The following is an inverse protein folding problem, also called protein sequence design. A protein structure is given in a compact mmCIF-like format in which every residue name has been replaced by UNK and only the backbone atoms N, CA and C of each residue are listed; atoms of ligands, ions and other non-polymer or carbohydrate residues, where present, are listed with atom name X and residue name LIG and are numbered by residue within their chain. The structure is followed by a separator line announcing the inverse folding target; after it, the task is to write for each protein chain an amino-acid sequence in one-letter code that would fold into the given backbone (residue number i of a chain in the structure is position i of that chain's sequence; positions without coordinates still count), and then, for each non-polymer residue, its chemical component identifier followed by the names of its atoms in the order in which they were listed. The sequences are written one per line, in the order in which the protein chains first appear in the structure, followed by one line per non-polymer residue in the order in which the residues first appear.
data_IF_571638859449
#
_entry.id   IF_571638859449
#
_cell.length_a   1.000
_cell.length_b   1.000
_cell.length_c   1.000
_cell.angle_alpha   90.00
_cell.angle_beta   90.00
_cell.angle_gamma   90.00
#
_symmetry.space_group_name_H-M   'P 1'
#
loop_
_entity.id
_entity.type
_entity.pdbx_description
1 polymer ?
#
# COMPACT_ATOMS: atom_id res chain seq x y z
N UNK A 1 -12.60 -12.68 -23.41
CA UNK A 1 -13.79 -11.82 -23.18
C UNK A 1 -14.69 -12.26 -21.52
N UNK A 2 -14.39 -12.01 -20.71
CA UNK A 2 -14.66 -12.62 -19.97
C UNK A 2 -14.94 -11.07 -19.09
N UNK A 3 -16.31 -10.69 -18.52
CA UNK A 3 -16.89 -9.66 -17.54
C UNK A 3 -16.60 -9.95 -16.32
N UNK A 4 -15.64 -9.27 -15.51
CA UNK A 4 -15.57 -9.20 -14.76
C UNK A 4 -16.40 -7.76 -13.67
N UNK A 5 -17.58 -7.94 -13.40
CA UNK A 5 -18.62 -6.78 -12.69
C UNK A 5 -18.92 -7.90 -11.39
N UNK A 6 -17.31 -7.88 -10.83
CA UNK A 6 -17.50 -8.16 -9.41
C UNK A 6 -17.73 -6.86 -8.63
N UNK A 7 -19.47 -6.84 -7.97
CA UNK A 7 -20.07 -5.67 -6.65
C UNK A 7 -18.56 -6.58 -5.77
N UNK A 8 -18.53 -5.30 -5.02
CA UNK A 8 -17.41 -6.12 -3.73
C UNK A 8 -18.14 -7.33 -3.01
N UNK A 9 -17.50 -8.48 -2.91
CA UNK A 9 -18.29 -9.36 -2.33
C UNK A 9 -18.58 -8.98 -0.99
N UNK A 10 -19.50 -9.05 -0.06
CA UNK A 10 -19.58 -8.56 1.61
C UNK A 10 -18.98 -9.76 1.83
N UNK A 11 -17.34 -9.50 2.19
CA UNK A 11 -16.91 -10.22 2.62
C UNK A 11 -16.97 -10.28 4.48
N UNK A 12 -17.66 -11.11 5.14
CA UNK A 12 -17.61 -11.15 6.10
C UNK A 12 -16.65 -12.30 6.55
N UNK A 13 -15.78 -11.08 7.56
CA UNK A 13 -14.68 -11.67 8.56
C UNK A 13 -15.16 -12.12 9.74
N UNK A 14 -14.72 -13.21 10.01
CA UNK A 14 -14.61 -13.71 11.70
C UNK A 14 -14.04 -12.62 12.94
N UNK A 15 -14.82 -12.39 13.90
CA UNK A 15 -14.77 -11.88 15.11
C UNK A 15 -13.23 -12.98 15.48
N UNK A 16 -12.71 -11.88 15.30
CA UNK A 16 -10.89 -12.67 15.97
C UNK A 16 -10.57 -11.78 17.23
N UNK A 17 -10.26 -13.03 18.20
CA UNK A 17 -9.78 -12.40 19.86
C UNK A 17 -8.21 -12.51 19.35
N UNK A 18 -7.56 -11.77 20.97
CA UNK A 18 -6.31 -12.17 20.83
C UNK A 18 -5.02 -10.83 20.31
N UNK A 19 -6.22 -9.93 19.45
CA UNK A 19 -5.22 -9.10 18.53
C UNK A 19 -4.93 -7.89 20.00
N UNK A 20 -3.87 -7.22 18.53
CA UNK A 20 -3.19 -5.68 19.78
C UNK A 20 -3.46 -4.65 18.78
N UNK A 21 -3.47 -3.68 19.11
CA UNK A 21 -4.05 -2.57 18.78
C UNK A 21 -3.11 -1.25 19.54
N UNK A 22 -2.31 -0.60 18.81
CA UNK A 22 -1.78 0.90 19.13
C UNK A 22 -1.81 1.47 18.61
N UNK A 23 -2.39 2.97 19.00
CA UNK A 23 -2.29 4.40 18.47
C UNK A 23 -1.25 4.91 18.21
N UNK A 24 -1.11 5.52 17.20
CA UNK A 24 0.30 5.90 16.54
C UNK A 24 0.04 7.03 16.24
N UNK A 25 0.13 8.05 17.02
CA UNK A 25 -0.46 9.99 16.45
C UNK A 25 0.98 10.73 16.04
N UNK A 26 0.22 11.39 14.65
CA UNK A 26 1.68 11.80 13.55
C UNK A 26 2.64 11.10 13.68
N UNK A 27 3.19 11.44 12.33
CA UNK A 27 4.43 11.23 11.54
C UNK A 27 5.34 10.44 12.50
N UNK A 28 6.39 11.41 13.46
CA UNK A 28 6.84 11.35 14.38
C UNK A 28 6.50 10.08 15.04
N UNK A 29 5.70 9.18 15.51
CA UNK A 29 5.52 7.84 16.29
C UNK A 29 5.50 7.00 15.51
N UNK A 30 4.76 6.87 14.18
CA UNK A 30 4.13 5.51 13.34
C UNK A 30 5.34 5.65 12.15
N UNK A 31 5.92 6.70 11.27
CA UNK A 31 6.85 6.49 10.81
C UNK A 31 8.50 5.84 10.88
N UNK A 32 8.96 6.39 11.66
CA UNK A 32 9.90 5.34 12.28
C UNK A 32 9.80 3.79 12.84
N UNK A 33 8.34 3.78 13.33
CA UNK A 33 7.97 2.02 13.21
C UNK A 33 7.93 1.16 12.60
N UNK A 34 6.90 2.17 11.33
CA UNK A 34 6.51 1.57 9.99
C UNK A 34 8.13 1.03 9.36
N UNK A 35 9.22 1.85 9.43
CA UNK A 35 10.29 1.74 8.67
C UNK A 35 11.43 0.56 9.50
N UNK A 36 11.26 0.50 10.92
CA UNK A 36 12.13 -0.58 11.72
C UNK A 36 11.40 -1.77 11.38
N UNK A 37 9.68 -1.91 11.10
CA UNK A 37 9.30 -2.61 10.73
C UNK A 37 9.87 -3.34 9.75
N UNK A 38 9.91 -2.40 8.48
CA UNK A 38 10.62 -3.11 6.80
C UNK A 38 12.08 -3.42 7.20
N UNK A 39 12.46 -2.78 8.23
CA UNK A 39 13.80 -3.37 8.25
C UNK A 39 14.02 -4.19 8.79
N UNK A 40 13.20 -4.74 9.75
CA UNK A 40 13.09 -6.40 10.19
C UNK A 40 12.33 -7.30 9.47
N UNK A 41 11.86 -6.88 8.04
CA UNK A 41 11.37 -7.82 7.53
C UNK A 41 11.91 -8.99 6.91
N UNK A 42 11.88 -10.63 7.08
CA UNK A 42 12.56 -11.32 6.83
C UNK A 42 11.78 -12.26 5.62
N UNK A 43 10.96 -12.43 5.08
CA UNK A 43 9.94 -13.06 4.18
C UNK A 43 9.60 -12.57 3.41
N UNK A 44 7.93 -11.72 4.06
CA UNK A 44 7.26 -10.45 2.59
C UNK A 44 6.85 -9.54 3.36
N UNK A 45 6.47 -8.19 2.24
CA UNK A 45 6.22 -7.21 2.93
C UNK A 45 5.08 -6.74 1.58
N UNK A 46 3.88 -6.48 2.14
CA UNK A 46 3.10 -5.92 1.27
C UNK A 46 2.54 -4.75 1.87
N UNK A 47 2.66 -3.60 0.86
CA UNK A 47 2.36 -2.61 1.15
C UNK A 47 1.40 -1.67 -0.46
N UNK A 48 0.23 -1.24 0.63
CA UNK A 48 -0.95 -0.92 -0.27
C UNK A 48 -1.21 0.95 0.03
N UNK A 49 -0.77 1.35 -0.98
CA UNK A 49 -1.05 3.10 -0.42
C UNK A 49 -1.80 4.11 -1.83
N UNK A 50 -2.70 4.66 -1.10
CA UNK A 50 -3.54 5.88 -1.94
C UNK A 50 -2.26 6.52 -2.49
N UNK A 51 -2.10 7.49 -1.85
CA UNK A 51 -1.00 8.63 -1.65
C UNK A 51 0.53 7.87 -1.54
N UNK A 52 1.02 8.39 -2.68
CA UNK A 52 2.23 8.53 -2.71
C UNK A 52 2.93 9.77 -3.39
N UNK A 53 3.94 10.37 -3.02
CA UNK A 53 4.86 11.70 -2.73
C UNK A 53 5.90 11.34 -3.00
N UNK A 54 6.99 11.89 -4.30
CA UNK A 54 8.71 12.13 -4.07
C UNK A 54 8.72 13.29 -2.84
N UNK A 55 9.73 12.54 -1.98
CA UNK A 55 10.38 13.41 -0.67
C UNK A 55 10.70 13.33 0.14
N UNK A 56 11.40 13.42 1.01
CA UNK A 56 11.97 12.94 2.34
C UNK A 56 11.38 11.77 3.21
N UNK A 57 10.31 11.82 2.64
CA UNK A 57 9.45 10.34 3.66
C UNK A 57 9.52 9.80 2.56
N UNK A 58 9.01 9.53 1.15
CA UNK A 58 9.26 8.58 -0.06
C UNK A 58 10.77 7.99 0.04
N UNK A 59 12.00 8.91 0.00
CA UNK A 59 13.32 8.51 -0.36
C UNK A 59 13.91 7.77 1.40
N UNK A 60 12.91 7.57 2.36
CA UNK A 60 13.22 6.55 3.68
C UNK A 60 12.63 5.75 3.28
N UNK A 61 11.86 5.47 3.03
CA UNK A 61 11.04 4.58 2.60
C UNK A 61 11.50 3.62 1.41
N UNK A 62 11.67 4.04 0.20
CA UNK A 62 12.63 3.52 -0.96
C UNK A 62 14.08 3.40 -0.25
N UNK A 63 14.56 3.80 0.56
CA UNK A 63 15.91 3.50 1.22
C UNK A 63 15.52 2.00 1.77
N UNK A 64 14.52 2.03 2.69
CA UNK A 64 14.47 0.72 3.43
C UNK A 64 13.54 -0.45 2.73
N UNK A 65 12.91 -0.32 1.60
CA UNK A 65 12.21 -1.56 0.81
C UNK A 65 13.58 -2.04 -0.15
N UNK A 66 14.32 -1.18 -0.54
CA UNK A 66 15.49 -1.44 -1.34
C UNK A 66 16.55 -2.63 -0.17
N UNK A 67 16.41 -1.81 1.25
CA UNK A 67 17.63 -2.80 1.57
C UNK A 67 17.05 -4.44 2.29
N UNK A 68 15.70 -4.57 2.33
CA UNK A 68 14.91 -5.41 2.67
C UNK A 68 14.94 -6.17 0.97
N UNK A 69 14.46 -5.65 0.31
CA UNK A 69 15.03 -6.58 -1.07
C UNK A 69 16.22 -7.17 -1.09
N UNK A 70 17.14 -6.36 -0.93
CA UNK A 70 18.61 -6.79 -0.74
C UNK A 70 18.92 -8.30 0.16
N UNK A 71 17.80 -8.29 0.83
CA UNK A 71 18.21 -9.58 1.87
C UNK A 71 17.24 -10.63 1.70
N UNK A 72 16.38 -10.79 0.75
CA UNK A 72 15.72 -11.60 -0.19
C UNK A 72 14.25 -11.44 0.30
N UNK A 73 13.52 -10.53 1.04
CA UNK A 73 12.56 -10.27 1.30
C UNK A 73 11.53 -10.00 -0.16
N UNK A 74 10.62 -10.39 0.02
CA UNK A 74 9.55 -10.60 -1.26
C UNK A 74 8.96 -9.19 -0.93
N UNK A 75 8.55 -7.94 -2.44
CA UNK A 75 8.05 -7.21 -1.71
C UNK A 75 6.99 -6.59 -3.00
N UNK A 76 6.04 -6.21 -2.60
CA UNK A 76 4.62 -6.29 -3.17
C UNK A 76 4.07 -4.81 -2.76
N UNK A 77 4.30 -3.87 -4.20
CA UNK A 77 3.52 -2.22 -4.02
C UNK A 77 2.34 -2.55 -4.45
N UNK A 78 1.22 -2.36 -4.09
CA UNK A 78 -0.19 -2.12 -4.61
C UNK A 78 -0.21 0.04 -4.54
N UNK A 79 0.02 0.54 -5.74
CA UNK A 79 -0.48 1.94 -5.51
C UNK A 79 -1.89 2.37 -6.14
N UNK A 80 -2.32 3.26 -5.67
CA UNK A 80 -3.88 3.78 -6.37
C UNK A 80 -2.92 4.74 -7.58
N UNK A 81 -3.43 4.45 -9.17
CA UNK A 81 -1.79 5.10 -9.81
C UNK A 81 -2.74 7.24 -10.24
N UNK A 82 -3.71 6.99 -9.58
CA UNK A 82 -3.86 8.54 -9.48
C UNK A 82 -3.60 8.92 -7.98
N UNK A 83 -3.46 8.14 -7.11
CA UNK A 83 -3.04 9.25 -5.78
C UNK A 83 -1.36 8.37 -5.72
N UNK A 84 -0.37 7.84 -6.62
CA UNK A 84 0.46 8.15 -6.67
C UNK A 84 0.98 8.75 -7.90
N UNK A 85 0.16 9.56 -8.62
CA UNK A 85 0.36 10.45 -9.69
C UNK A 85 1.49 11.85 -9.41
N UNK A 86 1.92 12.02 -8.38
CA UNK A 86 3.21 12.84 -7.35
C UNK A 86 4.55 11.93 -7.21
N UNK A 87 4.50 10.53 -7.27
CA UNK A 87 5.72 9.70 -7.28
C UNK A 87 6.46 9.63 -8.86
N UNK A 88 7.46 10.69 -8.58
CA UNK A 88 8.29 11.05 -9.99
C UNK A 88 8.74 9.60 -10.60
N UNK A 89 8.62 9.81 -11.60
CA UNK A 89 9.88 8.98 -12.56
C UNK A 89 11.04 8.14 -11.62
N UNK A 90 11.87 8.81 -11.57
CA UNK A 90 13.12 8.71 -10.90
C UNK A 90 12.86 7.98 -9.90
N UNK A 91 11.95 7.71 -8.81
CA UNK A 91 12.10 7.15 -7.67
C UNK A 91 10.99 5.70 -8.43
N UNK A 92 10.26 6.22 -8.61
CA UNK A 92 9.79 4.58 -9.60
C UNK A 92 10.80 3.88 -10.09
N UNK A 93 11.67 4.19 -10.58
CA UNK A 93 12.99 3.94 -11.33
C UNK A 93 13.56 3.07 -10.36
N UNK A 94 13.67 3.49 -9.43
CA UNK A 94 14.43 3.23 -7.93
C UNK A 94 13.90 1.84 -7.35
N UNK A 95 12.93 1.72 -7.58
CA UNK A 95 12.41 0.61 -6.89
C UNK A 95 12.09 -0.40 -8.03
N UNK A 96 12.80 -0.80 -9.25
CA UNK A 96 13.30 -1.88 -9.55
C UNK A 96 14.17 -2.95 -9.78
N UNK A 97 13.24 -3.85 -8.71
CA UNK A 97 14.48 -5.03 -8.18
C UNK A 97 13.54 -6.35 -8.51
N UNK A 98 14.74 -7.27 -8.48
CA UNK A 98 13.56 -8.50 -8.81
C UNK A 98 12.74 -9.03 -7.61
N UNK A 99 13.12 -8.46 -6.31
CA UNK A 99 12.03 -8.92 -5.53
C UNK A 99 11.38 -7.96 -5.06
N UNK A 100 10.89 -6.64 -5.96
CA UNK A 100 9.97 -6.08 -5.72
C UNK A 100 9.21 -6.13 -6.90
N UNK A 101 7.60 -6.12 -6.81
CA UNK A 101 6.67 -6.54 -7.83
C UNK A 101 6.05 -4.93 -7.06
N UNK A 102 5.54 -4.05 -8.39
CA UNK A 102 4.66 -3.24 -8.17
C UNK A 102 3.11 -3.13 -9.33
N UNK A 103 2.63 -3.20 -8.60
CA UNK A 103 0.86 -2.76 -9.20
C UNK A 103 0.23 -1.60 -9.07
N UNK A 104 -0.43 -0.97 -10.54
CA UNK A 104 -0.88 0.10 -9.99
C UNK A 104 -2.32 -0.23 -10.14
N UNK A 105 -3.86 0.01 -8.94
CA UNK A 105 -4.58 -0.12 -8.97
C UNK A 105 -5.31 0.89 -9.97
N UNK A 106 -6.41 0.58 -11.02
CA UNK A 106 -6.95 1.47 -11.55
C UNK A 106 -6.39 2.59 -12.46
N UNK A 107 -5.60 1.77 -13.03
CA UNK A 107 -4.43 2.57 -13.85
C UNK A 107 -4.79 3.88 -15.30
N UNK A 108 -4.42 5.04 -14.79
CA UNK A 108 -5.14 6.05 -15.85
C UNK A 108 -4.65 5.40 -17.08
N UNK A 109 -5.51 5.65 -17.83
CA UNK A 109 -5.42 5.66 -19.88
C UNK A 109 -4.14 7.07 -20.23
N UNK A 110 -2.73 6.08 -20.68
CA UNK A 110 -1.67 6.73 -21.02
C UNK A 110 -1.99 7.64 -22.49
N UNK A 111 -1.56 9.05 -22.10
CA UNK A 111 -2.22 9.83 -23.21
C UNK A 111 -1.40 9.72 -24.72
N UNK A 112 -2.48 9.19 -25.45
CA UNK A 112 -2.04 9.00 -26.90
C UNK A 112 -3.58 8.04 -27.85
N UNK A 113 -4.16 9.04 -28.64
CA UNK A 113 -5.10 9.05 -29.46
C UNK A 113 -6.63 9.45 -29.32
N UNK A 114 -6.98 10.32 -30.38
CA UNK A 114 -8.77 10.37 -29.98
C UNK A 114 -9.19 9.96 -29.73
N UNK A 115 -9.22 8.63 -30.07
CA UNK A 115 -9.69 6.91 -30.40
C UNK A 115 -10.05 6.75 -28.24
N UNK A 116 -8.97 7.43 -27.36
CA UNK A 116 -8.36 6.60 -26.35
C UNK A 116 -9.61 7.97 -25.44
N UNK A 117 -9.71 8.93 -25.96
CA UNK A 117 -10.50 10.30 -25.14
C UNK A 117 -12.15 9.91 -24.65
N UNK A 118 -12.56 8.91 -26.05
CA UNK A 118 -14.18 8.36 -26.00
C UNK A 118 -14.22 7.51 -25.09
N UNK A 119 -13.17 6.83 -24.98
CA UNK A 119 -12.90 5.05 -23.67
C UNK A 119 -12.62 5.69 -22.47
N UNK A 120 -11.64 6.79 -22.35
CA UNK A 120 -11.46 7.10 -21.07
C UNK A 120 -13.06 8.08 -20.43
N UNK A 121 -13.26 9.00 -21.58
CA UNK A 121 -14.71 9.28 -20.62
C UNK A 121 -16.11 8.57 -20.65
N UNK A 122 -15.90 7.42 -20.95
CA UNK A 122 -16.88 6.64 -21.29
C UNK A 122 -16.35 5.53 -19.98
N UNK A 123 -15.38 4.65 -19.51
CA UNK A 123 -14.45 4.17 -18.80
C UNK A 123 -14.91 4.99 -17.31
N UNK A 124 -14.36 6.22 -17.17
CA UNK A 124 -14.60 7.16 -16.26
C UNK A 124 -16.39 7.60 -15.70
N UNK A 125 -17.04 7.36 -17.06
CA UNK A 125 -18.64 7.33 -16.41
C UNK A 125 -19.34 6.38 -15.57
N UNK A 126 -18.23 5.27 -16.15
CA UNK A 126 -19.23 3.72 -15.95
C UNK A 126 -18.34 2.93 -14.73
N UNK A 127 -16.85 3.48 -14.76
CA UNK A 127 -15.87 2.72 -13.67
C UNK A 127 -15.17 3.46 -12.86
N UNK A 128 -14.99 4.80 -13.64
CA UNK A 128 -13.48 5.32 -13.10
C UNK A 128 -13.66 6.26 -12.06
N UNK A 129 -14.45 5.69 -11.03
CA UNK A 129 -14.33 7.01 -9.76
C UNK A 129 -13.86 5.64 -8.95
N UNK A 130 -13.91 4.76 -8.57
CA UNK A 130 -13.23 3.69 -7.54
C UNK A 130 -11.92 4.16 -7.82
N UNK A 131 -11.22 4.76 -6.26
CA UNK A 131 -10.06 4.49 -6.02
C UNK A 131 -9.72 3.71 -4.98
N UNK A 132 -8.62 3.02 -4.52
CA UNK A 132 -8.16 2.17 -3.35
C UNK A 132 -7.77 3.64 -2.93
N UNK A 133 -8.34 3.63 -1.64
CA UNK A 133 -8.28 4.44 -0.66
C UNK A 133 -7.76 4.33 0.74
N UNK A 134 -7.32 2.64 0.52
CA UNK A 134 -6.65 2.00 1.26
C UNK A 134 -4.79 2.65 1.91
N UNK A 135 -4.87 2.35 2.91
CA UNK A 135 -3.18 2.17 3.27
C UNK A 135 -3.07 1.20 4.36
N UNK A 136 -1.85 0.19 3.96
CA UNK A 136 -1.97 -0.51 4.13
C UNK A 136 -0.41 -1.00 4.33
N UNK A 137 0.62 -1.35 5.77
CA UNK A 137 1.50 -2.00 5.14
C UNK A 137 1.52 -2.75 6.54
N UNK A 138 1.99 -4.03 5.44
CA UNK A 138 2.19 -5.64 6.65
C UNK A 138 3.12 -6.58 6.01
N UNK A 139 4.00 -6.96 7.55
CA UNK A 139 5.24 -7.50 7.34
C UNK A 139 5.21 -8.34 7.78
N UNK A 140 5.61 -9.80 7.12
CA UNK A 140 5.71 -11.25 7.67
C UNK A 140 4.46 -11.61 8.05
N UNK A 141 3.12 -11.01 7.99
CA UNK A 141 2.26 -11.78 8.66
C UNK A 141 2.23 -11.43 10.24
N UNK A 142 3.35 -10.77 10.99
CA UNK A 142 3.17 -10.62 12.29
C UNK A 142 3.02 -9.12 12.50
N UNK A 143 3.09 -7.80 11.54
CA UNK A 143 2.80 -6.57 11.98
C UNK A 143 2.03 -6.26 11.03
N UNK A 144 1.17 -5.12 11.53
CA UNK A 144 0.14 -4.05 10.09
C UNK A 144 0.38 -3.01 10.52
N UNK A 145 0.52 -2.02 9.63
CA UNK A 145 0.08 -0.71 10.26
C UNK A 145 -0.86 0.47 8.70
N UNK A 146 -2.02 0.64 9.58
CA UNK A 146 -3.05 1.00 9.10
C UNK A 146 -3.89 2.26 9.31
N UNK A 147 -3.77 3.54 8.12
CA UNK A 147 -4.97 4.80 9.04
C UNK A 147 -5.14 5.90 8.20
N UNK A 148 -4.69 7.04 8.40
CA UNK A 148 -5.31 7.86 7.34
C UNK A 148 -4.21 8.40 6.14
N UNK A 149 -2.99 8.35 6.73
CA UNK A 149 -1.63 9.05 6.31
C UNK A 149 -1.36 7.83 5.12
N UNK A 150 -0.79 8.91 3.39
CA UNK A 150 0.22 8.10 2.82
C UNK A 150 1.76 8.20 2.86
N UNK A 151 2.59 7.81 1.77
CA UNK A 151 3.67 8.31 1.80
C UNK A 151 4.05 9.81 1.55
N UNK A 152 4.17 10.68 2.20
CA UNK A 152 4.34 11.99 1.82
C UNK A 152 4.47 13.13 2.99
N UNK A 153 5.66 13.95 2.66
CA UNK A 153 6.32 14.98 3.69
C UNK A 153 4.99 15.96 4.21
N UNK A 154 3.96 15.74 4.05
CA UNK A 154 2.40 16.34 4.80
C UNK A 154 2.61 16.48 5.95
N UNK A 155 3.01 14.79 6.80
CA UNK A 155 2.83 14.82 7.72
C UNK A 155 4.61 14.42 8.58
N UNK A 156 5.17 14.93 7.75
CA UNK A 156 6.42 14.92 8.34
C UNK A 156 7.35 15.79 9.65
N UNK A 157 8.26 15.43 10.45
CA UNK A 157 8.11 16.88 11.55
C UNK A 157 9.03 17.74 11.22
N UNK A 158 9.74 17.80 10.11
CA UNK A 158 10.43 19.12 10.00
C UNK A 158 9.91 20.54 9.71
N UNK A 159 8.45 20.06 9.06
CA UNK A 159 7.62 21.27 8.94
C UNK A 159 7.56 22.11 9.38
N UNK A 160 6.87 23.54 9.76
CA UNK A 160 6.34 24.13 10.41
C UNK A 160 5.21 23.72 11.20
N UNK A 161 5.32 23.59 12.58
CA UNK A 161 3.88 23.24 13.24
C UNK A 161 2.13 23.73 12.44
N UNK A 162 2.31 24.74 12.04
CA UNK A 162 0.98 25.50 11.36
C UNK A 162 1.02 24.72 9.96
N UNK A 163 1.98 24.21 9.22
CA UNK A 163 2.35 23.69 7.75
C UNK A 163 1.93 21.69 7.79
N UNK A 164 1.76 21.41 9.45
CA UNK A 164 1.78 19.92 9.78
C UNK A 164 0.33 19.70 9.83
N UNK A 165 -0.51 18.01 8.96
CA UNK A 165 -1.31 17.50 9.25
C UNK A 165 -1.28 16.63 10.30
N UNK A 166 -2.42 16.64 10.92
CA UNK A 166 -2.64 15.28 12.03
C UNK A 166 -3.22 14.44 11.09
N UNK A 167 -2.37 13.33 11.75
CA UNK A 167 -2.73 11.94 10.93
C UNK A 167 -2.19 10.86 12.14
N UNK A 168 -3.39 9.88 11.95
CA UNK A 168 -3.35 8.57 13.24
C UNK A 168 -3.30 7.51 12.03
N UNK A 169 -2.30 6.68 12.83
CA UNK A 169 -1.71 5.38 12.19
C UNK A 169 -2.14 4.23 13.33
N UNK A 170 -2.41 3.33 13.13
CA UNK A 170 -2.74 2.06 13.91
C UNK A 170 -1.89 0.78 14.11
N UNK A 171 -1.02 0.31 14.60
CA UNK A 171 -0.25 -0.48 14.95
C UNK A 171 -1.46 -1.83 15.06
N UNK A 172 -1.01 -2.94 14.14
CA UNK A 172 -1.67 -3.96 14.67
C UNK A 172 -1.12 -5.33 14.23
N UNK A 173 -1.14 -6.21 15.65
CA UNK A 173 -0.59 -7.79 16.07
C UNK A 173 -1.88 -8.56 16.22
N UNK A 174 -1.73 -9.81 15.92
CA UNK A 174 -2.29 -11.37 16.26
C UNK A 174 -3.59 -11.65 14.60
N UNK A 175 -4.42 -12.63 15.47
CA UNK A 175 -4.77 -12.89 13.98
C UNK A 175 -5.58 -12.58 13.20
N UNK A 176 -6.22 -11.15 13.11
CA UNK A 176 -6.76 -10.45 12.29
C UNK A 176 -5.73 -9.98 11.12
N UNK A 177 -4.72 -10.01 10.96
CA UNK A 177 -3.83 -9.87 9.70
C UNK A 177 -3.79 -10.65 8.70
N UNK A 178 -5.08 -12.10 8.98
CA UNK A 178 -5.16 -12.49 7.50
C UNK A 178 -6.41 -12.23 7.41
N UNK A 179 -6.89 -11.47 7.53
CA UNK A 179 -8.00 -10.75 6.78
C UNK A 179 -7.28 -9.68 6.05
N UNK A 180 -6.93 -8.79 7.01
CA UNK A 180 -6.04 -8.00 5.84
C UNK A 180 -5.22 -8.51 5.25
N UNK A 181 -4.36 -9.61 4.94
CA UNK A 181 -3.52 -9.88 3.84
C UNK A 181 -4.66 -10.42 3.06
N UNK A 182 -5.75 -11.37 3.47
CA UNK A 182 -6.96 -11.64 2.05
C UNK A 182 -7.12 -10.42 1.91
N UNK A 183 -7.86 -9.21 2.10
CA UNK A 183 -8.38 -7.66 1.68
C UNK A 183 -7.28 -7.33 0.34
N UNK A 184 -5.90 -7.43 0.59
CA UNK A 184 -4.96 -6.98 -0.29
C UNK A 184 -4.53 -8.21 -1.62
N UNK A 185 -4.73 -9.51 -0.95
CA UNK A 185 -4.32 -10.04 -2.37
C UNK A 185 -5.64 -10.05 -3.35
N UNK A 186 -6.97 -10.31 -2.44
CA UNK A 186 -8.07 -9.91 -3.52
C UNK A 186 -7.74 -8.50 -4.37
N UNK A 187 -7.59 -7.24 -3.75
CA UNK A 187 -6.97 -6.00 -4.57
C UNK A 187 -5.76 -6.35 -5.12
N UNK A 188 -4.96 -6.42 -4.95
CA UNK A 188 -3.64 -7.63 -5.94
C UNK A 188 -4.37 -8.06 -7.24
N UNK A 189 -4.75 -9.57 -7.18
CA UNK A 189 -5.37 -9.97 -8.13
C UNK A 189 -6.43 -9.52 -9.22
N UNK A 190 -7.07 -8.13 -8.67
CA UNK A 190 -8.07 -7.29 -9.70
C UNK A 190 -7.27 -6.61 -10.18
N UNK A 191 -6.25 -6.23 -9.93
CA UNK A 191 -5.09 -5.15 -10.68
C UNK A 191 -4.22 -5.83 -11.63
N UNK A 192 -3.89 -7.07 -10.77
CA UNK A 192 -2.58 -7.43 -11.65
C UNK A 192 -2.33 -9.29 -12.01
N UNK A 193 -1.85 -9.49 -12.46
CA UNK A 193 -2.07 -11.49 -12.35
C UNK A 193 -2.11 -11.65 -10.94
N UNK A 194 -2.75 -13.01 -10.80
CA UNK A 194 -2.32 -13.72 -9.49
C UNK A 194 -1.33 -14.08 -8.59
N UNK A 195 -0.98 -13.43 -7.48
CA UNK A 195 -0.69 -13.45 -6.20
C UNK A 195 0.36 -14.76 -5.89
N UNK A 196 1.49 -14.73 -5.92
CA UNK A 196 1.84 -16.00 -5.40
C UNK A 196 1.35 -16.50 -4.21
N UNK A 197 1.18 -17.66 -4.02
CA UNK A 197 1.37 -18.19 -2.54
C UNK A 197 2.16 -17.27 -1.41
N UNK A 198 1.28 -16.78 -0.46
CA UNK A 198 2.16 -15.80 0.65
C UNK A 198 2.32 -16.81 1.80
N UNK A 199 2.88 -16.70 2.70
CA UNK A 199 3.33 -17.68 3.42
C UNK A 199 2.16 -16.93 4.63
N UNK A 200 1.08 -17.87 5.70
CA UNK A 200 0.26 -17.90 6.30
C UNK A 200 1.04 -16.85 7.32
N UNK A 201 -0.29 -16.05 7.94
CA UNK A 201 0.02 -15.18 9.25
C UNK A 201 1.09 -16.02 10.34
N UNK A 202 1.75 -15.74 11.16
CA UNK A 202 2.10 -15.44 12.30
C UNK A 202 1.07 -15.20 13.23
N UNK A 203 0.58 -16.15 14.05
CA UNK A 203 -0.67 -15.74 15.02
C UNK A 203 0.24 -16.00 16.82
N UNK A 204 1.65 -16.17 16.68
CA UNK A 204 2.19 -15.80 17.73
C UNK A 204 2.34 -14.43 17.96
N UNK A 205 2.06 -14.09 19.71
CA UNK A 205 2.31 -12.37 20.14
C UNK A 205 3.80 -12.50 20.51
#
# INVERSE_FOLDING_TARGET
MGRHTGSPRNQNFPWRKGNHFEILVDGTAFFPRMLAAIDAAREYLLLEMYLVESGAVADRFIGALLAAAARDVRIHLLFDDFGAGKLMHTDRLRLEHPNIEITYYNPLPSSGTLHNLYRIFWQHITHGLHRDHRKLLLVDGRVAYTGGTGITDLVDPPRAPQQRWRETMIEIRGPVLEDWQALFTETWNQAATSLADLPPVTTAL
#
